data_IF_974138698235
#
_entry.id   IF_974138698235
#
_cell.length_a   1.000
_cell.length_b   1.000
_cell.length_c   1.000
_cell.angle_alpha   90.00
_cell.angle_beta   90.00
_cell.angle_gamma   90.00
#
_symmetry.space_group_name_H-M   'P 1'
#
loop_
_entity.id
_entity.type
_entity.pdbx_description
1 polymer ?
#
# COMPACT_ATOMS: atom_id res chain seq x y z
N UNK A 1 6.09 -19.95 -29.85
CA UNK A 1 6.13 -21.22 -28.81
C UNK A 1 4.93 -20.20 -27.51
N UNK A 2 4.22 -21.16 -27.14
CA UNK A 2 3.34 -20.24 -25.78
C UNK A 2 4.02 -20.41 -24.77
N UNK A 3 4.03 -19.26 -24.00
CA UNK A 3 4.62 -18.93 -22.60
C UNK A 3 4.25 -19.58 -21.65
N UNK A 4 5.16 -20.06 -20.50
CA UNK A 4 4.79 -20.41 -18.86
C UNK A 4 4.93 -19.21 -18.24
N UNK A 5 3.71 -18.26 -18.03
CA UNK A 5 3.21 -17.33 -17.37
C UNK A 5 2.90 -17.71 -15.67
N UNK A 6 4.24 -17.35 -14.89
CA UNK A 6 3.50 -17.67 -13.36
C UNK A 6 2.75 -16.42 -13.00
N UNK A 7 2.01 -16.54 -11.78
CA UNK A 7 1.55 -15.14 -10.93
C UNK A 7 1.63 -15.75 -9.47
N UNK A 8 2.54 -14.86 -8.94
CA UNK A 8 2.26 -15.27 -7.48
C UNK A 8 1.62 -13.99 -7.11
N UNK A 9 0.22 -14.16 -6.27
CA UNK A 9 -0.71 -13.16 -5.90
C UNK A 9 -1.47 -13.55 -4.63
N UNK A 10 -1.45 -12.60 -3.68
CA UNK A 10 -2.57 -12.56 -2.54
C UNK A 10 -3.53 -11.14 -2.52
N UNK A 11 -3.84 -10.19 -2.08
CA UNK A 11 -4.76 -9.74 -1.95
C UNK A 11 -5.76 -9.27 -2.87
N UNK A 12 -6.62 -8.26 -2.66
CA UNK A 12 -7.73 -7.92 -4.00
C UNK A 12 -7.22 -7.22 -5.26
N UNK A 13 -5.64 -6.57 -4.96
CA UNK A 13 -4.91 -6.09 -6.31
C UNK A 13 -4.31 -7.26 -7.04
N UNK A 14 -3.66 -8.25 -6.67
CA UNK A 14 -3.27 -9.39 -6.84
C UNK A 14 -4.03 -10.17 -7.89
N UNK A 15 -5.74 -10.12 -6.90
CA UNK A 15 -6.65 -10.77 -7.87
C UNK A 15 -6.72 -10.20 -9.30
N UNK A 16 -7.08 -8.78 -8.91
CA UNK A 16 -7.20 -8.04 -10.11
C UNK A 16 -6.11 -8.13 -11.13
N UNK A 17 -4.55 -8.44 -10.86
CA UNK A 17 -3.75 -8.74 -11.73
C UNK A 17 -3.83 -9.85 -11.93
N UNK A 18 -4.42 -11.33 -11.78
CA UNK A 18 -4.69 -12.00 -12.48
C UNK A 18 -6.13 -12.30 -13.23
N UNK A 19 -6.93 -11.69 -13.06
CA UNK A 19 -8.03 -11.27 -13.88
C UNK A 19 -7.44 -10.10 -15.27
N UNK A 20 -6.67 -9.43 -14.96
CA UNK A 20 -6.06 -8.53 -15.94
C UNK A 20 -5.27 -9.94 -16.87
N UNK A 21 -3.99 -10.66 -16.17
CA UNK A 21 -3.31 -11.58 -16.67
C UNK A 21 -4.19 -12.57 -18.05
N UNK A 22 -5.42 -12.99 -17.09
CA UNK A 22 -6.06 -14.29 -18.08
C UNK A 22 -6.90 -13.55 -19.03
N UNK A 23 -6.95 -12.08 -19.01
CA UNK A 23 -7.52 -11.51 -20.56
C UNK A 23 -6.73 -11.06 -21.47
N UNK A 24 -5.49 -10.75 -20.97
CA UNK A 24 -4.61 -10.12 -21.88
C UNK A 24 -3.82 -11.53 -22.37
N UNK A 25 -3.49 -12.56 -21.77
CA UNK A 25 -2.92 -13.60 -22.33
C UNK A 25 -3.44 -13.98 -23.97
N UNK A 26 -2.31 -14.84 -24.88
CA UNK A 26 -2.52 -14.84 -26.00
C UNK A 26 -3.11 -16.42 -26.07
N UNK A 27 -1.86 -17.11 -26.36
CA UNK A 27 -1.59 -18.74 -26.60
C UNK A 27 -0.78 -18.61 -24.91
N UNK A 28 -0.74 -18.17 -23.97
CA UNK A 28 0.57 -18.51 -23.36
C UNK A 28 -0.44 -19.08 -21.75
N UNK A 29 -0.01 -19.96 -21.61
CA UNK A 29 -0.48 -20.89 -20.09
C UNK A 29 -0.37 -19.71 -19.03
N UNK A 30 -1.21 -19.62 -18.13
CA UNK A 30 -0.95 -18.93 -16.96
C UNK A 30 -1.80 -19.80 -15.92
N UNK A 31 -0.71 -20.13 -14.95
CA UNK A 31 -0.59 -21.07 -13.47
C UNK A 31 -0.37 -19.58 -12.59
N UNK A 32 -1.36 -19.69 -11.71
CA UNK A 32 -1.41 -19.10 -10.13
C UNK A 32 -0.77 -19.79 -9.37
N UNK A 33 0.04 -18.96 -8.48
CA UNK A 33 0.31 -19.54 -6.84
C UNK A 33 0.09 -18.93 -6.12
N UNK A 34 -0.58 -19.43 -4.78
CA UNK A 34 -1.68 -18.17 -3.69
C UNK A 34 -1.16 -19.06 -2.32
N UNK A 35 -1.24 -18.37 -1.48
CA UNK A 35 -1.54 -18.67 -0.16
C UNK A 35 -3.01 -18.67 0.63
N UNK A 36 -3.76 -19.26 1.68
CA UNK A 36 -4.68 -19.16 1.93
C UNK A 36 -5.41 -17.88 2.71
N UNK A 37 -4.06 -17.24 4.06
CA UNK A 37 -3.70 -15.77 4.32
C UNK A 37 -4.94 -15.51 5.31
N UNK A 38 -5.16 -17.22 5.75
CA UNK A 38 -6.16 -16.98 6.73
C UNK A 38 -6.73 -15.82 8.02
N UNK A 39 -5.59 -15.55 8.31
CA UNK A 39 -5.59 -14.40 9.35
C UNK A 39 -5.40 -13.01 9.06
N UNK A 40 -5.60 -12.47 7.77
CA UNK A 40 -5.29 -11.55 7.34
C UNK A 40 -6.79 -10.92 7.24
N UNK A 41 -7.08 -9.98 7.37
CA UNK A 41 -8.74 -9.96 7.09
C UNK A 41 -8.89 -9.27 5.34
N UNK A 42 -7.90 -8.80 4.52
CA UNK A 42 -7.71 -8.91 3.22
C UNK A 42 -8.10 -9.66 2.20
N UNK A 43 -7.63 -10.75 2.55
CA UNK A 43 -7.87 -11.86 2.09
C UNK A 43 -8.65 -12.07 0.94
N UNK A 44 -8.33 -12.81 -0.23
CA UNK A 44 -9.36 -12.99 -1.06
C UNK A 44 -9.11 -14.21 -1.70
N UNK A 45 -8.64 -15.55 -1.09
CA UNK A 45 -8.52 -16.87 -1.62
C UNK A 45 -9.58 -17.53 -1.93
N UNK A 46 -10.59 -17.16 -1.45
CA UNK A 46 -11.70 -17.87 -2.18
C UNK A 46 -12.07 -17.13 -3.53
N UNK A 47 -11.76 -15.75 -3.97
CA UNK A 47 -12.40 -15.36 -5.07
C UNK A 47 -11.27 -16.17 -5.93
N UNK A 48 -9.78 -15.84 -5.68
CA UNK A 48 -8.78 -16.94 -6.11
C UNK A 48 -9.62 -18.32 -6.60
N UNK A 49 -10.05 -18.95 -6.27
CA UNK A 49 -10.48 -20.30 -6.27
C UNK A 49 -11.44 -20.30 -7.26
N UNK A 50 -12.44 -19.49 -7.21
CA UNK A 50 -13.99 -19.38 -7.97
C UNK A 50 -13.42 -18.82 -9.26
N UNK A 51 -12.29 -18.03 -8.97
CA UNK A 51 -12.03 -17.63 -10.50
C UNK A 51 -11.26 -18.57 -11.44
N UNK A 52 -10.47 -19.19 -10.57
CA UNK A 52 -9.53 -19.90 -11.88
C UNK A 52 -10.09 -21.11 -11.61
N UNK A 53 -10.91 -21.55 -10.98
CA UNK A 53 -11.90 -22.69 -11.32
C UNK A 53 -12.87 -22.36 -12.50
N UNK A 54 -13.39 -21.30 -12.45
CA UNK A 54 -14.36 -20.92 -13.69
C UNK A 54 -13.81 -21.10 -14.99
N UNK A 55 -12.33 -20.33 -15.03
CA UNK A 55 -11.61 -20.12 -16.28
C UNK A 55 -10.52 -21.12 -16.72
N UNK A 56 -10.63 -22.53 -15.95
CA UNK A 56 -9.35 -23.34 -16.16
C UNK A 56 -8.36 -23.05 -16.06
N UNK A 57 -7.79 -22.40 -14.78
CA UNK A 57 -6.33 -22.05 -14.56
C UNK A 57 -6.26 -23.09 -13.30
N UNK A 58 -4.84 -23.17 -13.87
CA UNK A 58 -4.03 -24.13 -12.34
C UNK A 58 -3.68 -23.48 -11.53
N UNK A 59 -4.54 -23.23 -10.17
CA UNK A 59 -4.33 -23.06 -8.64
C UNK A 59 -3.35 -23.71 -7.96
N UNK A 60 -2.14 -23.63 -7.87
CA UNK A 60 -1.37 -24.09 -6.87
C UNK A 60 -1.79 -23.22 -5.24
N UNK A 61 -1.96 -23.97 -3.83
CA UNK A 61 -1.87 -23.20 -2.83
C UNK A 61 -0.67 -23.98 -2.42
N UNK A 62 -0.21 -23.01 -1.61
CA UNK A 62 1.39 -22.98 -1.12
C UNK A 62 1.45 -22.63 0.66
N UNK A 63 1.58 -23.48 1.70
CA UNK A 63 1.90 -23.14 2.80
C UNK A 63 3.09 -22.50 3.18
N UNK A 64 4.10 -22.06 3.03
CA UNK A 64 5.50 -21.22 2.79
C UNK A 64 6.15 -20.56 2.09
N UNK A 65 7.11 -20.25 2.16
CA UNK A 65 8.13 -19.96 1.38
C UNK A 65 8.82 -20.99 0.23
N UNK A 66 9.02 -21.93 1.36
CA UNK A 66 9.96 -22.90 0.65
C UNK A 66 9.28 -23.81 -0.43
N UNK A 67 8.18 -24.10 -0.23
CA UNK A 67 6.89 -25.03 -1.10
C UNK A 67 6.57 -24.03 -2.53
N UNK A 68 6.71 -22.62 -1.91
CA UNK A 68 6.66 -21.33 -3.16
C UNK A 68 7.87 -22.04 -4.21
N UNK A 69 9.05 -21.84 -3.19
CA UNK A 69 9.97 -22.12 -4.40
C UNK A 69 10.23 -23.04 -5.17
N UNK A 70 9.84 -24.30 -4.22
CA UNK A 70 10.11 -25.94 -4.94
C UNK A 70 9.08 -25.84 -6.47
N UNK A 71 7.53 -24.76 -6.27
CA UNK A 71 6.90 -24.90 -6.92
C UNK A 71 7.01 -24.19 -8.22
N UNK A 72 7.24 -22.74 -7.94
CA UNK A 72 8.68 -22.32 -9.00
C UNK A 72 9.50 -23.12 -9.83
N UNK A 73 10.62 -24.05 -9.18
CA UNK A 73 11.28 -24.63 -10.02
C UNK A 73 10.47 -25.85 -10.70
N UNK A 74 9.78 -26.29 -10.30
CA UNK A 74 9.09 -27.36 -10.96
C UNK A 74 8.31 -27.32 -12.01
N UNK A 75 7.82 -26.00 -12.12
CA UNK A 75 7.09 -25.26 -13.51
C UNK A 75 7.83 -24.83 -14.19
N UNK A 76 9.03 -24.69 -14.02
CA UNK A 76 10.18 -23.48 -14.92
C UNK A 76 9.59 -22.67 -16.01
N UNK A 77 8.76 -21.37 -15.10
CA UNK A 77 8.08 -20.93 -16.21
C UNK A 77 9.01 -19.60 -17.12
N UNK A 78 8.92 -19.03 -17.84
CA UNK A 78 9.16 -18.08 -19.23
C UNK A 78 9.46 -16.72 -18.33
N UNK A 79 8.05 -16.21 -17.48
CA UNK A 79 8.06 -14.97 -16.79
C UNK A 79 7.44 -15.28 -15.44
N UNK A 80 7.69 -14.78 -14.31
CA UNK A 80 6.92 -14.33 -12.99
C UNK A 80 6.10 -13.38 -12.82
N UNK A 81 5.14 -12.99 -12.60
CA UNK A 81 4.75 -11.96 -12.18
C UNK A 81 4.18 -12.13 -10.53
N UNK A 82 4.43 -10.99 -9.07
CA UNK A 82 4.60 -10.80 -8.46
C UNK A 82 3.63 -9.58 -7.87
N UNK A 83 2.52 -10.30 -7.40
CA UNK A 83 1.46 -8.84 -7.04
C UNK A 83 0.85 -9.26 -5.85
N UNK A 84 0.96 -8.38 -4.39
CA UNK A 84 0.32 -8.66 -3.00
C UNK A 84 1.55 -9.44 -2.65
N UNK A 85 2.09 -10.60 -2.89
CA UNK A 85 3.08 -10.90 -2.12
C UNK A 85 4.22 -10.55 -1.06
N UNK A 86 4.42 -11.17 -0.02
CA UNK A 86 4.71 -10.55 1.06
C UNK A 86 6.19 -11.88 1.41
N UNK A 87 6.08 -13.20 0.63
CA UNK A 87 7.28 -14.08 1.06
C UNK A 87 8.34 -13.48 0.15
N UNK A 88 9.54 -13.47 0.21
CA UNK A 88 10.77 -13.60 0.18
C UNK A 88 11.09 -14.67 -1.00
N UNK A 89 11.87 -14.17 -1.54
CA UNK A 89 12.12 -14.82 -3.14
C UNK A 89 13.82 -15.04 -3.62
N UNK A 90 14.29 -15.96 -3.18
CA UNK A 90 15.65 -15.88 -3.01
C UNK A 90 16.18 -16.02 -4.22
N UNK A 91 17.67 -15.46 -4.41
CA UNK A 91 18.78 -14.85 -5.84
C UNK A 91 18.66 -16.53 -6.33
N UNK A 92 18.41 -17.59 -6.08
CA UNK A 92 18.67 -18.98 -6.81
C UNK A 92 17.42 -19.22 -7.49
N UNK A 93 16.39 -18.70 -7.19
CA UNK A 93 15.31 -18.85 -7.99
C UNK A 93 15.00 -18.07 -8.42
N UNK A 94 15.19 -16.73 -8.53
CA UNK A 94 14.92 -15.30 -9.21
C UNK A 94 15.80 -15.94 -10.53
N UNK A 95 16.94 -16.18 -10.52
CA UNK A 95 17.84 -16.99 -11.29
C UNK A 95 17.77 -17.98 -12.75
N UNK A 96 16.36 -18.81 -12.59
CA UNK A 96 15.76 -20.01 -13.21
C UNK A 96 14.57 -19.67 -14.23
N UNK A 97 14.59 -17.54 -14.30
CA UNK A 97 13.20 -17.54 -14.78
C UNK A 97 13.90 -16.72 -16.15
N UNK A 98 13.81 -17.12 -17.20
CA UNK A 98 14.60 -16.20 -18.09
C UNK A 98 14.24 -15.06 -18.56
N UNK A 99 12.42 -15.01 -18.49
CA UNK A 99 12.16 -13.43 -18.54
C UNK A 99 12.15 -12.65 -17.26
N UNK A 100 12.43 -13.47 -15.99
CA UNK A 100 12.43 -13.07 -14.73
C UNK A 100 11.63 -12.54 -13.85
N UNK A 101 11.62 -11.84 -12.73
CA UNK A 101 10.22 -11.43 -12.05
C UNK A 101 9.62 -10.08 -11.92
N UNK A 102 8.55 -9.43 -12.29
CA UNK A 102 7.79 -8.55 -12.54
C UNK A 102 7.10 -8.06 -11.32
N UNK A 103 7.69 -7.53 -10.95
CA UNK A 103 7.02 -6.90 -8.95
C UNK A 103 6.03 -5.67 -9.41
N UNK A 104 4.94 -5.34 -8.67
CA UNK A 104 4.37 -4.25 -8.65
C UNK A 104 4.96 -3.38 -7.10
N UNK A 105 5.45 -2.65 -7.26
CA UNK A 105 6.15 -1.81 -5.83
C UNK A 105 4.75 -0.06 -5.97
N UNK A 106 4.03 0.16 -4.91
CA UNK A 106 3.22 1.17 -5.17
C UNK A 106 3.93 2.58 -4.30
N UNK A 107 5.31 2.63 -5.43
CA UNK A 107 5.89 4.15 -5.28
C UNK A 107 6.41 4.40 -6.82
N UNK A 108 7.11 5.28 -6.84
CA UNK A 108 7.42 6.41 -8.04
C UNK A 108 9.15 5.92 -7.76
N UNK A 109 9.87 4.48 -7.68
CA UNK A 109 11.02 3.98 -8.06
C UNK A 109 12.01 5.15 -8.65
N UNK A 110 12.79 5.21 -8.32
CA UNK A 110 13.58 4.53 -6.83
C UNK A 110 13.45 5.30 -5.24
N UNK A 111 12.47 6.18 -5.57
CA UNK A 111 11.93 6.75 -4.25
C UNK A 111 11.30 5.46 -3.47
N UNK A 112 11.21 5.92 -2.12
CA UNK A 112 10.38 4.94 -1.52
C UNK A 112 10.75 3.35 -1.69
N UNK A 113 11.47 2.86 -1.91
CA UNK A 113 12.37 1.63 -1.70
C UNK A 113 11.97 0.45 -0.51
N UNK A 114 11.30 -0.81 0.00
CA UNK A 114 10.75 -1.19 0.90
C UNK A 114 9.59 -1.05 1.68
N UNK A 115 9.12 -0.82 2.78
CA UNK A 115 8.06 -1.02 3.38
C UNK A 115 6.75 -0.18 3.52
N UNK A 116 5.71 -0.17 2.89
CA UNK A 116 4.65 0.57 3.26
C UNK A 116 4.93 1.98 2.73
N UNK A 117 5.72 2.01 1.26
CA UNK A 117 5.61 2.84 0.52
C UNK A 117 4.73 4.11 0.37
N UNK A 118 3.48 3.57 -0.34
CA UNK A 118 1.86 4.74 -0.53
C UNK A 118 1.59 5.36 0.98
N UNK A 119 2.09 4.35 2.28
CA UNK A 119 1.64 5.44 3.63
C UNK A 119 2.83 6.38 3.61
N UNK A 120 3.90 6.24 3.53
CA UNK A 120 5.21 7.39 3.28
C UNK A 120 5.11 8.49 2.95
N UNK A 121 4.50 8.04 1.55
CA UNK A 121 3.98 8.86 0.31
C UNK A 121 3.07 10.11 0.56
N UNK A 122 1.95 9.67 1.29
CA UNK A 122 1.43 10.05 2.27
C UNK A 122 1.59 11.01 2.97
N UNK A 123 2.00 10.95 4.09
CA UNK A 123 2.99 11.41 5.29
C UNK A 123 4.21 12.81 5.10
N UNK A 124 4.37 12.21 3.95
CA UNK A 124 5.87 13.24 3.11
C UNK A 124 4.81 14.32 2.63
N UNK A 125 3.71 14.19 2.49
CA UNK A 125 2.66 14.86 1.48
C UNK A 125 3.16 15.61 0.37
N UNK A 126 3.52 14.07 -0.77
CA UNK A 126 4.08 14.39 -1.67
C UNK A 126 2.70 14.26 -3.02
N UNK A 127 2.89 15.22 -3.89
CA UNK A 127 1.36 15.83 -4.61
C UNK A 127 1.04 14.40 -5.44
N UNK A 128 1.63 13.60 -5.51
CA UNK A 128 1.54 12.29 -6.54
C UNK A 128 1.72 11.07 -5.30
N UNK A 129 0.76 10.16 -5.54
CA UNK A 129 1.10 8.70 -6.10
C UNK A 129 1.22 8.47 -6.82
N UNK A 130 2.13 6.86 -6.86
CA UNK A 130 2.67 6.39 -8.02
C UNK A 130 2.80 4.59 -7.83
N UNK A 131 3.15 4.01 -8.79
CA UNK A 131 3.51 2.80 -9.06
C UNK A 131 4.43 2.63 -9.85
N UNK A 132 5.46 1.34 -9.78
CA UNK A 132 6.30 0.75 -10.55
C UNK A 132 6.09 -0.42 -10.90
N UNK A 133 5.92 -1.18 -12.30
CA UNK A 133 6.00 -1.96 -12.32
C UNK A 133 7.70 -2.50 -13.04
N UNK A 134 8.73 -3.10 -11.98
CA UNK A 134 9.48 -3.52 -12.15
C UNK A 134 10.53 -5.24 -11.93
N UNK A 135 11.58 -5.15 -12.25
CA UNK A 135 12.36 -6.48 -12.13
C UNK A 135 12.34 -7.06 -10.69
N UNK A 136 12.52 -7.78 -9.95
CA UNK A 136 12.78 -8.38 -8.65
C UNK A 136 14.02 -8.39 -8.68
N UNK A 137 15.21 -8.04 -7.94
CA UNK A 137 16.27 -8.79 -7.45
C UNK A 137 16.88 -9.34 -6.39
N UNK A 138 18.07 -9.69 -5.75
CA UNK A 138 18.27 -9.80 -4.48
C UNK A 138 18.44 -8.54 -3.45
N UNK A 139 18.31 -7.76 -4.34
CA UNK A 139 18.10 -5.79 -3.27
C UNK A 139 16.89 -5.62 -3.22
N UNK A 140 16.41 -4.41 -2.16
CA UNK A 140 15.14 -4.14 -2.05
C UNK A 140 15.03 -3.42 -3.22
N UNK A 141 14.14 -3.39 -3.73
CA UNK A 141 13.04 -2.89 -4.83
C UNK A 141 14.11 -1.86 -5.58
N UNK A 142 14.96 -2.63 -6.36
CA UNK A 142 16.26 -1.71 -7.11
C UNK A 142 16.85 -1.88 -8.23
N UNK A 143 15.50 -2.94 -8.44
CA UNK A 143 15.94 -3.94 -10.15
C UNK A 143 15.23 -2.78 -11.03
N UNK A 144 15.75 -2.76 -12.14
CA UNK A 144 15.12 -2.15 -13.49
C UNK A 144 13.91 -1.90 -14.01
N UNK A 145 12.85 -0.69 -14.05
CA UNK A 145 11.50 -0.88 -14.46
C UNK A 145 11.40 -0.83 -15.55
N UNK A 146 9.96 -1.37 -15.70
CA UNK A 146 9.42 -1.99 -17.21
C UNK A 146 8.81 -1.00 -17.42
N UNK A 147 7.48 -0.19 -16.17
CA UNK A 147 6.97 1.18 -16.19
C UNK A 147 6.37 1.28 -15.06
N UNK A 148 5.79 2.85 -15.51
CA UNK A 148 5.54 3.45 -14.12
C UNK A 148 4.19 4.54 -14.37
N UNK A 149 3.39 4.35 -13.73
CA UNK A 149 2.38 5.80 -13.77
C UNK A 149 2.21 6.43 -12.38
N UNK A 150 1.87 7.32 -12.38
CA UNK A 150 1.22 8.29 -11.06
C UNK A 150 -0.21 8.97 -10.86
N UNK A 151 -0.86 8.87 -9.87
CA UNK A 151 -2.18 9.88 -9.61
C UNK A 151 -1.96 11.01 -8.66
N UNK A 152 -2.70 12.07 -9.10
CA UNK A 152 -2.56 13.30 -8.26
C UNK A 152 -3.31 12.38 -6.42
N UNK A 153 -2.60 13.30 -6.02
CA UNK A 153 -3.41 13.00 -4.35
C UNK A 153 -3.86 14.27 -4.04
N UNK A 154 -5.54 14.09 -4.09
CA UNK A 154 -6.16 15.22 -3.65
C UNK A 154 -5.94 15.61 -2.12
N UNK A 155 -6.44 16.76 -2.04
CA UNK A 155 -6.51 17.13 -0.60
C UNK A 155 -7.27 16.65 0.32
N UNK A 156 -8.31 16.02 -0.13
CA UNK A 156 -9.17 15.09 0.78
C UNK A 156 -9.16 13.56 0.74
N UNK A 157 -8.06 12.98 0.09
CA UNK A 157 -7.70 11.73 -0.04
C UNK A 157 -6.73 11.37 0.95
N UNK A 158 -7.93 10.28 0.88
CA UNK A 158 -7.09 9.08 1.67
C UNK A 158 -6.12 7.89 1.37
N UNK A 159 -5.92 7.26 2.27
CA UNK A 159 -5.07 6.30 1.86
C UNK A 159 -5.84 4.84 0.92
N UNK A 160 -6.93 5.01 1.47
CA UNK A 160 -8.07 4.03 0.70
C UNK A 160 -8.27 4.70 -0.75
N UNK A 161 -8.43 5.61 -1.23
CA UNK A 161 -8.71 6.43 -2.31
C UNK A 161 -7.30 6.64 -3.08
N UNK A 162 -6.20 6.75 -2.64
CA UNK A 162 -5.11 6.41 -3.43
C UNK A 162 -4.82 5.22 -3.47
N UNK A 163 -5.38 3.97 -2.91
CA UNK A 163 -5.00 2.90 -2.96
C UNK A 163 -5.81 2.40 -4.15
N UNK A 164 -7.17 2.78 -4.19
CA UNK A 164 -8.41 2.46 -5.61
C UNK A 164 -7.86 3.20 -6.85
N UNK A 165 -6.89 4.26 -6.43
CA UNK A 165 -6.89 5.25 -7.95
C UNK A 165 -5.48 4.43 -8.14
N UNK A 166 -4.33 3.72 -7.69
CA UNK A 166 -3.39 2.85 -7.98
C UNK A 166 -3.68 1.64 -8.31
N UNK A 167 -4.77 1.00 -7.55
CA UNK A 167 -5.50 -0.17 -8.33
C UNK A 167 -6.09 -0.39 -10.13
N UNK A 168 -6.53 0.57 -9.95
CA UNK A 168 -7.32 0.73 -11.51
C UNK A 168 -6.29 1.26 -12.55
N UNK A 169 -5.55 2.20 -12.15
CA UNK A 169 -4.40 2.52 -12.81
C UNK A 169 -3.37 1.61 -13.33
N UNK A 170 -3.13 0.29 -12.40
CA UNK A 170 -1.89 -0.44 -12.33
C UNK A 170 -2.53 -1.63 -13.28
N UNK A 171 -3.86 -1.83 -13.02
CA UNK A 171 -4.60 -3.18 -13.74
C UNK A 171 -4.55 -2.67 -15.44
N UNK A 172 -4.79 -1.07 -15.78
CA UNK A 172 -5.06 -0.66 -17.23
C UNK A 172 -3.84 -1.04 -17.85
N UNK A 173 -2.77 -0.52 -16.89
CA UNK A 173 -1.32 -0.32 -17.71
C UNK A 173 -0.61 -1.25 -17.40
N UNK A 174 -1.11 -2.60 -16.83
CA UNK A 174 -0.55 -3.84 -16.97
C UNK A 174 -1.26 -4.57 -18.43
N UNK A 175 -2.36 -4.42 -18.82
CA UNK A 175 -2.83 -4.80 -19.87
C UNK A 175 -2.04 -4.03 -21.31
N UNK A 176 -1.57 -3.04 -21.15
CA UNK A 176 -1.05 -2.47 -22.34
C UNK A 176 0.81 -2.80 -22.53
N UNK A 177 1.39 -3.23 -20.93
CA UNK A 177 2.93 -3.63 -21.45
C UNK A 177 2.71 -4.80 -21.36
N UNK A 178 1.97 -5.94 -21.20
CA UNK A 178 1.83 -7.12 -21.00
C UNK A 178 2.43 -8.11 -22.65
N UNK A 179 1.23 -7.48 -23.33
CA UNK A 179 1.87 -7.99 -24.79
C UNK A 179 2.86 -7.23 -25.45
N UNK A 180 3.47 -6.22 -24.82
CA UNK A 180 5.16 -5.59 -25.36
C UNK A 180 6.36 -6.42 -24.73
N UNK A 181 6.08 -6.64 -23.33
CA UNK A 181 6.86 -7.78 -22.79
C UNK A 181 7.30 -8.89 -23.41
N UNK A 182 6.21 -9.65 -23.71
CA UNK A 182 5.85 -10.88 -24.19
C UNK A 182 6.45 -10.74 -25.28
N UNK A 183 5.96 -9.66 -26.31
CA UNK A 183 6.75 -9.34 -27.52
C UNK A 183 8.21 -9.17 -28.14
N UNK A 184 9.21 -8.76 -26.39
CA UNK A 184 10.40 -8.47 -26.67
C UNK A 184 10.55 -7.38 -27.01
N UNK A 185 9.28 -6.38 -27.13
CA UNK A 185 9.14 -5.00 -27.75
C UNK A 185 9.90 -3.76 -26.36
N UNK A 186 9.18 -3.99 -25.25
CA UNK A 186 9.48 -3.33 -23.72
C UNK A 186 10.53 -4.42 -23.47
N UNK A 187 11.66 -3.31 -22.97
CA UNK A 187 12.59 -3.70 -22.31
C UNK A 187 12.69 -2.89 -20.98
N UNK A 188 13.26 -3.28 -19.82
CA UNK A 188 12.99 -2.59 -18.36
C UNK A 188 14.72 -1.49 -18.38
N UNK A 189 14.10 0.18 -17.82
CA UNK A 189 15.40 0.56 -17.71
C UNK A 189 16.09 0.79 -16.59
N UNK A 190 17.10 0.42 -16.06
CA UNK A 190 18.24 0.83 -15.06
C UNK A 190 17.53 1.73 -14.27
N UNK A 191 17.39 1.94 -12.84
CA UNK A 191 17.05 3.01 -11.42
C UNK A 191 17.94 4.14 -11.48
N UNK A 192 17.85 5.47 -11.79
CA UNK A 192 19.09 6.63 -11.26
C UNK A 192 19.21 5.74 -9.89
N UNK A 193 20.41 4.83 -9.02
CA UNK A 193 20.35 4.49 -7.51
C UNK A 193 20.72 5.97 -7.07
N UNK A 194 21.24 7.13 -7.62
CA UNK A 194 21.31 8.41 -6.74
C UNK A 194 20.22 9.41 -6.15
N UNK A 195 19.34 8.95 -6.87
CA UNK A 195 17.47 9.09 -6.35
C UNK A 195 17.01 8.26 -5.35
N UNK A 196 17.62 7.16 -4.78
CA UNK A 196 16.88 6.41 -4.58
C UNK A 196 16.60 6.81 -2.52
N UNK A 197 15.27 6.43 -2.31
CA UNK A 197 15.21 6.82 -1.03
C UNK A 197 14.16 5.26 -0.70
N UNK A 198 14.69 5.48 0.72
CA UNK A 198 14.38 3.74 1.37
C UNK A 198 13.10 4.39 3.00
N UNK A 199 11.82 3.02 3.04
CA UNK A 199 11.02 3.30 4.14
C UNK A 199 10.90 2.06 4.24
N UNK A 200 10.37 2.14 5.79
CA UNK A 200 10.28 1.08 6.55
C UNK A 200 9.04 0.60 6.98
N UNK A 201 8.63 -0.52 7.08
CA UNK A 201 7.79 -0.97 7.35
C UNK A 201 6.36 -0.44 8.46
N UNK A 202 5.13 0.12 8.42
CA UNK A 202 4.94 0.56 9.71
C UNK A 202 3.82 -0.19 9.79
N UNK A 203 3.53 0.02 11.51
CA UNK A 203 2.93 -1.16 12.65
C UNK A 203 1.54 -0.61 13.02
N UNK A 204 0.76 -0.84 13.53
CA UNK A 204 0.11 -0.27 14.59
C UNK A 204 0.63 0.80 15.30
N UNK A 205 1.23 0.08 15.96
CA UNK A 205 1.96 0.77 17.25
C UNK A 205 2.58 1.98 16.53
N UNK A 206 2.86 2.72 15.20
CA UNK A 206 3.50 3.48 14.68
C UNK A 206 2.45 4.62 14.36
N UNK A 207 1.60 4.57 14.40
CA UNK A 207 -0.10 5.30 14.56
C UNK A 207 -0.26 6.25 15.25
N UNK A 208 0.45 5.94 16.50
CA UNK A 208 0.86 7.70 17.85
C UNK A 208 1.21 8.61 17.25
N UNK A 209 0.30 9.70 17.15
CA UNK A 209 0.30 11.00 16.55
C UNK A 209 1.21 12.29 17.35
N UNK A 210 2.52 12.41 16.73
CA UNK A 210 3.79 13.13 17.63
C UNK A 210 2.32 14.66 16.88
N UNK A 211 2.13 15.34 18.50
CA UNK A 211 1.72 16.83 18.46
C UNK A 211 2.48 18.41 17.91
N UNK A 212 3.92 17.68 17.79
CA UNK A 212 4.88 18.50 17.63
C UNK A 212 4.69 18.67 16.16
N UNK A 213 3.69 17.97 15.05
CA UNK A 213 3.82 18.30 14.03
C UNK A 213 3.24 19.50 13.28
N UNK A 214 3.42 20.31 12.60
CA UNK A 214 2.35 21.02 11.60
C UNK A 214 1.19 20.51 11.65
N UNK A 215 0.03 21.07 11.46
CA UNK A 215 -1.54 20.63 11.36
C UNK A 215 -1.49 20.30 10.03
N UNK A 216 -0.51 20.40 8.86
CA UNK A 216 -0.56 19.56 7.33
C UNK A 216 -0.23 18.52 7.03
N UNK A 217 1.26 18.35 8.25
CA UNK A 217 1.99 16.51 7.97
C UNK A 217 0.96 15.74 9.15
N UNK A 218 0.58 16.48 9.97
CA UNK A 218 -0.40 15.76 10.66
C UNK A 218 -1.42 14.81 10.53
N UNK A 219 -2.40 16.15 9.67
CA UNK A 219 -3.61 15.69 8.68
C UNK A 219 -3.30 14.17 7.14
N UNK A 220 -1.39 14.88 7.03
CA UNK A 220 -1.16 14.01 5.84
C UNK A 220 -1.29 12.05 7.08
N UNK A 221 -0.80 12.66 8.23
CA UNK A 221 -0.07 11.66 8.90
C UNK A 221 -1.27 10.50 9.30
N UNK A 222 -2.94 11.42 9.67
CA UNK A 222 -3.68 11.11 10.02
C UNK A 222 -4.61 10.25 8.52
N UNK A 223 -4.68 11.11 7.83
CA UNK A 223 -4.92 10.46 6.07
C UNK A 223 -4.50 9.36 5.20
N UNK A 224 -3.31 9.09 5.89
CA UNK A 224 -1.87 7.64 5.18
C UNK A 224 -2.34 6.51 5.80
N UNK A 225 -2.83 6.56 7.07
CA UNK A 225 -3.42 5.30 8.12
C UNK A 225 -4.46 5.30 8.23
N UNK A 226 -5.61 5.92 7.72
CA UNK A 226 -6.64 5.60 8.25
C UNK A 226 -7.26 4.49 6.92
N UNK A 227 -8.94 3.94 7.30
CA UNK A 227 -9.00 2.67 6.69
C UNK A 227 -8.32 2.44 5.44
N UNK A 228 -7.75 1.30 4.82
CA UNK A 228 -8.02 -0.05 6.31
C UNK A 228 -6.79 0.04 6.83
N UNK A 229 -6.22 0.73 7.63
CA UNK A 229 -5.05 0.79 8.39
C UNK A 229 -6.13 0.64 9.39
N UNK A 230 -4.68 0.88 10.73
CA UNK A 230 -5.43 0.68 12.03
C UNK A 230 -5.52 2.00 12.52
N UNK A 231 -5.69 2.90 11.78
CA UNK A 231 -5.75 4.59 12.46
C UNK A 231 -4.44 5.50 13.11
N UNK A 232 -4.42 6.55 13.00
CA UNK A 232 -3.28 7.94 13.93
C UNK A 232 -4.14 7.99 15.32
N UNK A 233 -3.76 7.80 16.70
CA UNK A 233 -4.29 7.28 17.62
C UNK A 233 -3.86 8.56 18.60
N UNK A 234 -4.17 9.24 20.15
CA UNK A 234 -3.42 9.73 20.67
C UNK A 234 -3.57 8.47 22.15
N UNK A 235 -3.01 8.63 23.03
CA UNK A 235 -4.23 7.79 24.61
C UNK A 235 -3.91 9.26 25.43
N UNK A 236 -5.43 8.58 25.65
CA UNK A 236 -6.32 9.14 26.72
C UNK A 236 -6.84 8.48 28.08
N UNK A 237 -5.86 8.62 29.16
CA UNK A 237 -6.47 8.38 30.45
C UNK A 237 -5.87 6.40 30.23
N UNK A 238 -4.93 6.39 29.84
CA UNK A 238 -4.19 4.84 29.35
C UNK A 238 -5.14 3.97 28.16
N UNK A 239 -6.27 4.77 27.36
CA UNK A 239 -6.97 4.79 26.24
C UNK A 239 -6.67 5.04 24.86
N UNK A 240 -6.35 4.14 24.15
CA UNK A 240 -6.40 4.41 22.54
C UNK A 240 -7.47 5.51 22.35
N UNK A 241 -7.71 6.24 21.75
CA UNK A 241 -8.56 7.27 20.98
C UNK A 241 -7.57 7.78 19.43
N UNK A 242 -8.39 6.93 18.20
CA UNK A 242 -8.40 7.14 17.04
C UNK A 242 -8.81 8.27 16.23
N UNK A 243 -8.29 9.04 15.78
CA UNK A 243 -8.74 9.96 15.09
C UNK A 243 -8.34 9.59 13.23
N UNK A 244 -9.68 9.46 13.00
CA UNK A 244 -10.12 9.21 11.58
C UNK A 244 -9.45 9.91 10.22
N UNK A 245 -9.69 11.56 10.93
CA UNK A 245 -10.10 12.25 10.06
C UNK A 245 -9.96 14.08 10.61
N UNK A 246 -8.89 15.00 10.36
CA UNK A 246 -9.03 15.98 10.88
C UNK A 246 -9.32 17.14 9.78
N UNK A 247 -9.27 18.36 10.28
CA UNK A 247 -9.26 19.34 8.49
C UNK A 247 -8.49 20.42 9.54
N UNK A 248 -7.53 21.47 9.29
CA UNK A 248 -6.74 22.45 9.26
C UNK A 248 -7.92 23.66 9.93
N UNK A 249 -7.40 24.13 11.42
CA UNK A 249 -7.57 25.37 11.26
C UNK A 249 -7.36 26.56 10.59
N UNK A 250 -8.16 27.42 9.99
CA UNK A 250 -7.74 28.60 8.84
C UNK A 250 -6.38 29.70 9.25
N UNK A 251 -6.35 29.63 10.97
CA UNK A 251 -5.66 30.53 11.24
C UNK A 251 -4.26 29.99 12.46
N UNK A 252 -3.13 30.91 12.50
CA UNK A 252 -2.01 30.65 13.60
C UNK A 252 -2.71 30.33 14.75
N UNK A 253 -1.97 29.71 15.54
CA UNK A 253 -3.19 29.51 17.12
C UNK A 253 -1.79 28.89 17.82
N UNK A 254 -1.31 30.51 19.00
CA UNK A 254 -0.04 29.80 19.68
C UNK A 254 -0.77 28.89 20.85
N UNK A 255 -0.15 27.88 20.88
CA UNK A 255 -0.53 27.09 22.36
C UNK A 255 0.79 26.08 22.69
N UNK A 256 0.24 25.07 23.35
CA UNK A 256 1.36 23.98 23.48
C UNK A 256 0.51 22.78 22.79
N UNK A 257 2.22 22.06 21.84
CA UNK A 257 1.76 20.68 21.46
C UNK A 257 0.51 19.89 22.04
N UNK A 258 -0.36 19.53 21.67
CA UNK A 258 -2.03 18.39 22.24
C UNK A 258 -2.72 19.32 23.46
N UNK A 259 -2.55 20.53 23.03
CA UNK A 259 -3.35 21.39 24.45
C UNK A 259 -4.82 21.13 23.45
N UNK A 260 -5.52 20.82 24.14
CA UNK A 260 -7.36 20.84 23.79
C UNK A 260 -7.72 23.05 23.42
N UNK A 261 -7.71 23.44 22.56
CA UNK A 261 -7.71 24.76 22.69
C UNK A 261 -9.52 25.48 22.38
N UNK A 262 -10.26 24.58 21.79
CA UNK A 262 -11.53 24.77 21.62
C UNK A 262 -12.48 23.67 21.49
N UNK A 263 -13.78 23.87 22.20
CA UNK A 263 -14.64 22.82 22.10
C UNK A 263 -16.28 23.49 21.91
N UNK A 264 -16.91 22.75 20.74
CA UNK A 264 -17.94 23.60 20.13
C UNK A 264 -18.73 22.43 19.21
N UNK A 265 -19.59 22.55 20.12
CA UNK A 265 -20.70 21.10 19.43
C UNK A 265 -20.18 19.94 19.67
N UNK A 266 -19.62 19.71 18.48
CA UNK A 266 -19.27 17.84 18.92
C UNK A 266 -17.88 17.81 18.25
N UNK A 267 -17.27 19.29 18.05
CA UNK A 267 -15.72 19.07 17.32
C UNK A 267 -14.63 19.90 18.67
N UNK A 268 -13.59 19.90 17.96
CA UNK A 268 -12.79 19.93 19.40
C UNK A 268 -11.37 20.29 18.32
N UNK A 269 -10.95 21.41 19.14
CA UNK A 269 -9.81 22.19 18.15
C UNK A 269 -7.95 21.72 19.34
N UNK A 270 -7.46 21.29 18.62
CA UNK A 270 -6.47 20.55 18.97
C UNK A 270 -5.11 21.31 18.65
N UNK A 271 -4.19 21.91 19.82
CA UNK A 271 -3.15 22.77 19.19
C UNK A 271 -1.90 21.72 18.40
N UNK A 272 -1.35 22.24 17.32
CA UNK A 272 -0.47 21.49 16.58
C UNK A 272 1.11 22.15 16.74
N UNK A 273 2.08 21.69 16.23
CA UNK A 273 3.31 22.64 16.21
C UNK A 273 3.46 23.49 14.99
N UNK A 274 4.09 24.31 15.28
CA UNK A 274 4.14 25.86 13.80
C UNK A 274 3.23 26.58 14.33
N UNK A 275 2.43 27.22 15.02
CA UNK A 275 1.49 27.22 15.77
C UNK A 275 0.71 27.23 15.15
N UNK A 276 0.16 26.10 14.22
CA UNK A 276 -0.79 25.80 13.60
C UNK A 276 -2.01 24.79 15.14
N UNK A 277 -2.91 24.61 14.08
CA UNK A 277 -4.06 23.46 14.89
C UNK A 277 -4.93 22.63 13.89
N UNK A 278 -5.90 21.94 14.50
CA UNK A 278 -6.70 20.89 13.88
C UNK A 278 -7.76 20.72 14.56
N UNK A 279 -8.94 20.63 13.70
CA UNK A 279 -9.86 20.32 14.67
C UNK A 279 -10.70 18.83 13.93
N UNK A 280 -11.22 18.52 15.04
CA UNK A 280 -11.51 16.66 14.93
C UNK A 280 -12.63 16.86 15.37
N UNK A 281 -13.74 16.08 14.44
CA UNK A 281 -15.36 16.36 14.60
C UNK A 281 -15.57 14.89 15.58
N UNK A 282 -14.55 13.54 15.09
CA UNK A 282 -15.62 12.58 15.81
C UNK A 282 -13.97 11.65 15.68
N UNK A 283 -14.09 11.16 17.39
CA UNK A 283 -13.09 10.03 17.01
C UNK A 283 -13.41 8.38 17.79
N UNK A 284 -12.72 7.18 17.14
CA UNK A 284 -13.43 5.91 17.86
C UNK A 284 -12.41 5.75 19.17
N UNK A 285 -13.54 5.50 20.15
CA UNK A 285 -12.58 4.31 21.47
C UNK A 285 -13.25 3.11 21.38
N UNK A 286 -12.68 1.95 22.02
CA UNK A 286 -12.92 0.60 22.22
C UNK A 286 -14.15 0.44 20.69
N UNK A 287 -13.74 1.03 19.87
CA UNK A 287 -14.66 0.32 18.88
C UNK A 287 -15.33 1.35 18.40
N UNK A 288 -15.99 2.40 19.07
CA UNK A 288 -17.06 3.06 18.85
C UNK A 288 -16.69 4.72 18.21
N UNK A 289 -17.51 4.95 17.62
CA UNK A 289 -17.19 6.30 17.18
C UNK A 289 -18.03 7.34 17.82
N UNK A 290 -17.38 8.33 18.74
CA UNK A 290 -17.90 9.45 19.39
C UNK A 290 -17.90 10.81 18.65
N UNK A 291 -18.70 11.71 19.32
CA UNK A 291 -18.18 13.09 18.83
C UNK A 291 -17.08 13.33 19.91
N UNK A 292 -16.03 13.83 19.12
CA UNK A 292 -14.97 14.22 19.85
C UNK A 292 -15.08 15.06 21.03
N UNK A 293 -15.82 15.99 21.25
CA UNK A 293 -16.47 16.46 22.54
C UNK A 293 -16.57 15.69 23.67
N UNK A 294 -17.31 14.60 22.81
CA UNK A 294 -17.27 12.91 24.06
C UNK A 294 -16.14 13.05 24.86
N UNK A 295 -15.00 12.98 24.12
CA UNK A 295 -13.66 12.60 24.59
C UNK A 295 -13.04 13.91 25.47
N UNK A 296 -12.91 15.06 24.16
CA UNK A 296 -11.55 15.80 24.70
C UNK A 296 -12.73 16.67 25.46
N UNK A 297 -13.01 16.77 27.09
CA UNK A 297 -13.84 17.60 28.02
C UNK A 297 -13.61 18.71 28.46
N UNK A 298 -12.31 19.45 28.59
CA UNK A 298 -11.03 20.66 28.76
C UNK A 298 -10.26 20.84 28.11
N UNK A 299 -10.21 22.19 27.65
CA UNK A 299 -9.07 23.41 27.46
C UNK A 299 -8.15 23.15 28.51
N UNK A 300 -8.11 22.54 29.99
CA UNK A 300 -6.68 22.08 30.50
C UNK A 300 -6.61 20.52 29.96
N UNK A 301 -6.82 20.76 29.32
CA UNK A 301 -6.65 18.99 29.00
C UNK A 301 -5.17 18.97 27.65
N UNK A 302 -3.98 18.03 27.71
CA UNK A 302 -3.02 18.14 26.94
C UNK A 302 -2.80 16.71 26.54
N UNK A 303 -2.29 15.99 25.51
CA UNK A 303 -2.36 15.12 25.05
C UNK A 303 -0.61 14.51 24.47
#
# INVERSE_FOLDING_TARGET
MSKKILLLASKPLGLLACKQLYQCRTSDQLVVITFTDQHDPRSCFANFQQFTKDHGIELIVVANQQETNERITALQPDLCFVVGWYWLIPESVLNLVPMGFIGLHNSLLPKYRGGSPLVWTLINGDAYAGFSFFALTAGVDDGPIWAQAKVAIGESDTIADCLDKLAEKSINLLADIYPQIISGQLQPQPQNHEQASYCALRRAEDGLINWHWPATRMINFIKAQSQPYPGAFTEIDGKQVIIWQAQPFPYPYYSVPGQVLLIEGDRVTIGCGDDTAIVVDQVETNGQLLPASDIFKSIKQRL
#
